data_IF_526472179890
#
_entry.id   IF_526472179890
#
_cell.length_a   1.000
_cell.length_b   1.000
_cell.length_c   1.000
_cell.angle_alpha   90.00
_cell.angle_beta   90.00
_cell.angle_gamma   90.00
#
_symmetry.space_group_name_H-M   'P 1'
#
loop_
_entity.id
_entity.type
_entity.pdbx_description
1 polymer ?
#
# COMPACT_ATOMS: atom_id res chain seq x y z
N UNK A 1 5.86 12.76 2.31
CA UNK A 1 4.38 11.93 1.93
C UNK A 1 3.85 10.88 3.11
N UNK A 2 2.90 10.90 2.62
CA UNK A 2 1.99 9.85 3.50
C UNK A 2 2.22 8.40 3.49
N UNK A 3 3.15 7.50 3.43
CA UNK A 3 3.41 6.16 3.22
C UNK A 3 2.67 5.25 3.44
N UNK A 4 1.56 4.24 2.88
CA UNK A 4 1.03 3.33 3.91
C UNK A 4 1.70 1.92 3.36
N UNK A 5 1.60 0.92 4.67
CA UNK A 5 2.20 -0.64 4.03
C UNK A 5 1.09 -1.05 4.84
N UNK A 6 0.03 -1.84 3.85
CA UNK A 6 -0.51 -3.01 4.23
C UNK A 6 -0.40 -4.54 4.73
N UNK A 7 -0.97 -5.33 5.15
CA UNK A 7 -0.87 -6.61 5.64
C UNK A 7 0.62 -6.88 6.58
N UNK A 8 0.98 -6.15 7.28
CA UNK A 8 2.31 -6.79 8.14
C UNK A 8 1.61 -7.08 9.02
N UNK A 9 1.56 -8.43 8.79
CA UNK A 9 0.78 -9.04 10.28
C UNK A 9 1.81 -9.40 11.58
N UNK A 10 2.88 -9.28 11.85
CA UNK A 10 3.45 -9.39 12.87
C UNK A 10 4.37 -8.14 13.13
N UNK A 11 4.15 -6.75 12.78
CA UNK A 11 4.63 -5.56 13.11
C UNK A 11 6.02 -5.49 12.61
N UNK A 12 6.09 -6.50 11.90
CA UNK A 12 7.84 -6.42 11.22
C UNK A 12 8.39 -5.74 10.76
N UNK A 13 7.87 -4.81 10.05
CA UNK A 13 8.44 -4.11 9.13
C UNK A 13 9.08 -2.85 9.51
N UNK A 14 8.67 -1.92 11.02
CA UNK A 14 8.90 -1.00 11.42
C UNK A 14 10.18 -1.41 12.47
N UNK A 15 10.81 -2.62 12.75
CA UNK A 15 11.99 -3.28 13.11
C UNK A 15 13.00 -3.09 11.63
N UNK A 16 12.87 -3.36 10.33
CA UNK A 16 13.96 -3.84 10.20
C UNK A 16 14.95 -2.39 9.83
N UNK A 17 16.12 -2.63 9.67
CA UNK A 17 16.92 -1.84 9.38
C UNK A 17 16.81 -0.79 8.21
N UNK A 18 16.77 -1.34 7.31
CA UNK A 18 15.26 -0.43 6.07
C UNK A 18 14.74 0.08 6.47
N UNK A 19 13.34 0.03 7.57
CA UNK A 19 12.55 1.23 7.57
C UNK A 19 13.42 2.65 8.07
N UNK A 20 14.52 2.67 8.12
CA UNK A 20 15.59 4.14 8.59
C UNK A 20 14.77 4.93 7.71
N UNK A 21 15.17 4.22 6.09
CA UNK A 21 15.47 5.01 4.95
C UNK A 21 14.00 5.60 4.82
N UNK A 22 13.16 5.14 5.41
CA UNK A 22 11.92 6.15 5.39
C UNK A 22 11.70 7.27 6.90
N UNK A 23 12.59 7.46 7.41
CA UNK A 23 12.85 9.04 8.20
C UNK A 23 12.38 10.47 7.46
N UNK A 24 11.78 10.68 8.51
CA UNK A 24 10.95 12.16 8.33
C UNK A 24 9.56 12.05 7.31
N UNK A 25 8.95 10.82 7.04
CA UNK A 25 8.10 10.32 6.21
C UNK A 25 7.25 9.95 7.32
N UNK A 26 5.94 10.23 6.97
CA UNK A 26 4.74 9.96 7.65
C UNK A 26 4.32 8.12 7.29
N UNK A 27 4.00 7.44 8.31
CA UNK A 27 4.32 5.68 7.82
C UNK A 27 2.89 5.13 8.57
N UNK A 28 1.93 4.79 8.28
CA UNK A 28 1.26 4.11 8.91
C UNK A 28 1.46 2.60 7.90
N UNK A 29 1.11 1.56 9.42
CA UNK A 29 1.21 0.44 9.20
C UNK A 29 -0.57 -0.64 9.23
N UNK A 30 -0.44 -1.30 8.69
CA UNK A 30 -1.56 -2.17 8.99
C UNK A 30 -1.02 -3.29 9.21
N UNK A 31 -1.46 -4.00 10.76
CA UNK A 31 -0.94 -5.10 11.30
C UNK A 31 -1.82 -6.40 10.64
N UNK A 32 -3.45 -6.12 10.39
CA UNK A 32 -4.73 -7.08 9.68
C UNK A 32 -4.78 -7.17 8.23
N UNK A 33 -5.37 -7.99 7.87
CA UNK A 33 -5.41 -8.07 6.52
C UNK A 33 -7.19 -8.06 6.34
N UNK A 34 -7.44 -7.13 5.39
CA UNK A 34 -8.92 -6.67 4.75
C UNK A 34 -8.90 -6.58 3.26
N UNK A 35 -9.72 -7.00 2.45
CA UNK A 35 -10.02 -7.24 1.15
C UNK A 35 -11.09 -6.35 0.82
N UNK A 36 -11.70 -6.16 1.72
CA UNK A 36 -13.43 -5.17 1.24
C UNK A 36 -12.62 -4.21 0.79
N UNK A 37 -13.03 -3.42 -0.36
CA UNK A 37 -12.72 -2.77 -0.84
C UNK A 37 -13.46 -1.15 -0.53
N UNK A 38 -13.90 -0.72 0.57
CA UNK A 38 -14.66 0.29 0.94
C UNK A 38 -13.68 0.82 2.02
N UNK A 39 -13.46 -0.55 3.07
CA UNK A 39 -12.69 -0.91 4.19
C UNK A 39 -11.18 0.12 3.47
N UNK A 40 -10.77 -0.47 2.28
CA UNK A 40 -9.37 -0.39 1.82
C UNK A 40 -9.47 1.28 1.72
N UNK A 41 -10.37 1.81 0.84
CA UNK A 41 -10.20 2.74 0.12
C UNK A 41 -10.47 4.05 1.43
N UNK A 42 -10.94 3.71 2.89
CA UNK A 42 -11.26 4.52 4.17
C UNK A 42 -9.48 4.15 4.23
N UNK A 43 -8.89 3.42 4.61
CA UNK A 43 -7.56 3.14 5.19
C UNK A 43 -6.27 4.17 3.93
N UNK A 44 -6.68 3.85 2.57
CA UNK A 44 -5.67 4.25 1.41
C UNK A 44 -5.72 5.86 1.48
N UNK A 45 -6.91 6.33 1.72
CA UNK A 45 -7.60 8.42 1.41
C UNK A 45 -6.75 8.35 0.71
N UNK A 46 -5.83 8.61 2.06
CA UNK A 46 -5.14 10.25 2.11
C UNK A 46 -3.62 10.06 1.93
N UNK A 47 -3.05 8.24 1.09
CA UNK A 47 -2.20 7.46 0.69
C UNK A 47 -1.27 8.56 -0.46
N UNK A 48 -0.33 8.91 -0.12
CA UNK A 48 0.64 9.66 -1.29
C UNK A 48 1.77 8.12 -1.79
N UNK A 49 1.82 7.09 -1.17
CA UNK A 49 2.20 5.89 -1.58
C UNK A 49 2.23 4.45 -0.98
N UNK A 50 2.06 3.71 -1.59
CA UNK A 50 1.57 2.33 -0.96
C UNK A 50 2.62 1.81 -1.12
N UNK A 51 3.18 1.19 -0.07
CA UNK A 51 4.16 -0.14 0.14
C UNK A 51 3.89 -1.72 -0.05
N UNK A 52 3.86 -2.43 -0.87
CA UNK A 52 2.62 -3.64 -0.81
C UNK A 52 3.51 -4.67 -0.39
N UNK A 53 3.63 -5.32 0.61
CA UNK A 53 4.09 -6.55 0.80
C UNK A 53 3.60 -8.00 -0.25
N UNK A 54 4.09 -7.87 -1.16
CA UNK A 54 4.00 -9.45 -1.98
C UNK A 54 2.34 -9.45 -2.85
N UNK A 55 1.78 -10.08 -2.89
CA UNK A 55 0.32 -10.49 -3.51
C UNK A 55 -1.15 -10.22 -2.64
N UNK A 56 -0.31 -9.97 -1.19
CA UNK A 56 -1.65 -9.80 0.06
C UNK A 56 -2.62 -8.77 -0.39
N UNK A 57 -2.66 -7.54 -0.73
CA UNK A 57 -3.61 -6.50 -0.95
C UNK A 57 -3.69 -6.63 -2.77
N UNK A 58 -4.68 -6.93 -2.84
CA UNK A 58 -5.48 -6.90 -4.30
C UNK A 58 -5.39 -5.29 -4.61
N UNK A 59 -4.82 -4.79 -5.46
CA UNK A 59 -5.04 -3.35 -6.35
C UNK A 59 -5.51 -2.98 -7.50
N UNK A 60 -6.92 -3.24 -7.32
CA UNK A 60 -8.40 -2.91 -8.33
C UNK A 60 -8.34 -1.53 -8.72
N UNK A 61 -8.91 -1.67 -10.28
CA UNK A 61 -9.75 -0.34 -10.96
C UNK A 61 -10.72 0.32 -9.60
N UNK A 62 -11.73 -0.60 -9.26
CA UNK A 62 -12.20 0.21 -7.89
C UNK A 62 -11.81 0.50 -7.27
N UNK A 63 -11.01 0.19 -6.82
CA UNK A 63 -10.07 0.88 -5.39
C UNK A 63 -9.13 2.04 -5.85
N UNK A 64 -8.35 1.85 -6.96
CA UNK A 64 -7.64 2.73 -7.41
C UNK A 64 -8.78 4.24 -7.67
N UNK A 65 -9.83 4.48 -8.11
CA UNK A 65 -10.58 5.39 -8.47
C UNK A 65 -10.97 6.30 -7.32
N UNK A 66 -10.97 5.52 -5.89
CA UNK A 66 -10.78 6.07 -4.87
C UNK A 66 -9.97 6.58 -3.73
N UNK A 67 -8.76 6.59 -4.52
CA UNK A 67 -7.48 7.05 -4.07
C UNK A 67 -6.84 7.95 -5.05
N UNK A 68 -7.51 9.29 -4.79
CA UNK A 68 -7.01 10.28 -5.32
C UNK A 68 -5.54 11.03 -5.64
N UNK A 69 -5.16 10.98 -4.08
CA UNK A 69 -4.15 11.27 -3.76
C UNK A 69 -2.51 10.38 -4.15
N UNK A 70 -2.96 9.28 -4.71
CA UNK A 70 -2.01 8.23 -4.63
C UNK A 70 -1.26 8.17 -5.94
N UNK A 71 0.01 8.21 -5.85
CA UNK A 71 0.95 8.71 -6.83
C UNK A 71 1.92 7.33 -7.20
N UNK A 72 2.31 6.60 -6.35
CA UNK A 72 3.21 5.75 -6.28
C UNK A 72 2.26 4.24 -5.35
N UNK A 73 3.07 3.26 -6.27
CA UNK A 73 3.22 1.54 -5.77
C UNK A 73 4.16 0.93 -5.67
N UNK A 74 4.89 1.13 -4.47
CA UNK A 74 5.73 0.31 -4.35
C UNK A 74 5.57 -1.52 -4.23
N UNK A 75 6.20 -2.10 -5.07
CA UNK A 75 5.77 -3.56 -5.54
C UNK A 75 7.00 -3.98 -4.55
N UNK A 76 7.01 -5.29 -3.60
CA UNK A 76 8.23 -5.91 -2.46
C UNK A 76 8.28 -7.10 -3.77
N UNK A 77 9.55 -7.15 -4.46
CA UNK A 77 9.96 -8.05 -5.41
C UNK A 77 9.04 -8.02 -6.98
N UNK A 78 8.59 -8.92 -7.74
CA UNK A 78 8.79 -9.11 -9.44
C UNK A 78 6.98 -9.38 -9.14
N UNK A 79 6.41 -9.98 -8.62
CA UNK A 79 5.19 -10.19 -8.57
C UNK A 79 3.80 -9.16 -8.43
N UNK A 80 3.24 -8.91 -9.56
CA UNK A 80 2.52 -7.47 -10.09
C UNK A 80 0.54 -8.72 -10.31
N UNK A 81 0.79 -9.59 -10.33
CA UNK A 81 -0.65 -9.87 -10.65
C UNK A 81 -2.10 -9.73 -10.16
N UNK A 82 -1.62 -9.26 -9.08
CA UNK A 82 -2.75 -8.63 -8.32
C UNK A 82 -2.59 -6.96 -8.54
N UNK A 83 -2.34 -6.32 -9.10
CA UNK A 83 -2.17 -4.91 -9.65
C UNK A 83 -2.41 -4.80 -10.62
N UNK A 84 -4.11 -3.88 -10.86
CA UNK A 84 -4.32 -3.70 -12.19
C UNK A 84 -3.37 -2.42 -12.69
N UNK A 85 -2.03 -2.47 -13.36
CA UNK A 85 -1.24 -1.87 -14.09
C UNK A 85 -2.05 -0.77 -15.11
N UNK A 86 -2.86 -1.51 -15.45
CA UNK A 86 -3.36 -0.62 -16.66
C UNK A 86 -4.16 0.39 -15.98
N UNK A 87 -5.26 0.14 -15.18
CA UNK A 87 -5.51 1.33 -14.53
C UNK A 87 -4.71 2.39 -13.73
N UNK A 88 -3.72 1.55 -12.83
CA UNK A 88 -2.55 2.70 -12.54
C UNK A 88 -1.83 3.51 -13.71
N UNK A 89 -2.37 3.65 -14.88
CA UNK A 89 -0.81 4.44 -16.11
C UNK A 89 -2.08 5.37 -16.72
N UNK A 90 -3.50 5.41 -16.75
CA UNK A 90 -4.56 6.40 -17.08
C UNK A 90 -4.37 7.60 -16.40
#
# INVERSE_FOLDING_TARGET
MHIIIPDDYQDAVRHLDSFRKLAGQDVTIYNDHVTDVDTLAQRFHDADVLVLIRERTPIIEALLERLPNLKLICQTGRGTPHIDVAACTR
#
